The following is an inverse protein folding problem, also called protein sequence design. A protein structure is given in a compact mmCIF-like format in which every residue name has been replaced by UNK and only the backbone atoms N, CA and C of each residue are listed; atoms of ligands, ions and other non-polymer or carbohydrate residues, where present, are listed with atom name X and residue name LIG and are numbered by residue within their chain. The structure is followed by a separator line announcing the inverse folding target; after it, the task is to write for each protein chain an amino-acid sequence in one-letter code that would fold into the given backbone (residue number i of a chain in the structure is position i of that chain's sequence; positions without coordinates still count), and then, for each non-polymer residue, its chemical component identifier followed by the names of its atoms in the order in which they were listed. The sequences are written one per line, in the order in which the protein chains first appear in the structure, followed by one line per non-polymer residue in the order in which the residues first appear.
data_IF_816942433896
#
_entry.id   IF_816942433896
#
_cell.length_a   1.000
_cell.length_b   1.000
_cell.length_c   1.000
_cell.angle_alpha   90.00
_cell.angle_beta   90.00
_cell.angle_gamma   90.00
#
_symmetry.space_group_name_H-M   'P 1'
#
loop_
_entity.id
_entity.type
_entity.pdbx_description
1 polymer ?
#
# COMPACT_ATOMS: atom_id res chain seq x y z
N UNK A 1 -6.89 17.97 -89.28
CA UNK A 1 -5.96 17.09 -89.10
C UNK A 1 -4.94 17.23 -88.15
N UNK A 2 -4.57 16.61 -87.01
CA UNK A 2 -5.49 15.90 -85.72
C UNK A 2 -4.32 15.87 -85.26
N UNK A 3 -4.59 16.48 -83.85
CA UNK A 3 -4.53 16.03 -82.18
C UNK A 3 -2.87 16.20 -81.47
N UNK A 4 -2.67 17.12 -80.76
CA UNK A 4 -2.60 17.24 -79.65
C UNK A 4 -1.78 18.31 -78.54
N UNK A 5 -2.23 19.45 -78.51
CA UNK A 5 -2.19 19.73 -76.52
C UNK A 5 -0.77 19.79 -76.10
N UNK A 6 -0.52 20.85 -75.39
CA UNK A 6 -0.23 21.61 -74.42
C UNK A 6 0.60 20.99 -73.51
N UNK A 7 1.00 22.28 -73.10
CA UNK A 7 1.43 22.55 -71.33
C UNK A 7 3.29 22.42 -71.13
N UNK A 8 3.76 23.47 -71.27
CA UNK A 8 5.05 23.72 -70.95
C UNK A 8 5.14 25.30 -70.59
N UNK A 9 4.11 25.92 -69.88
CA UNK A 9 4.44 27.05 -68.90
C UNK A 9 3.53 26.88 -67.64
N UNK A 10 3.86 26.41 -66.88
CA UNK A 10 3.34 26.51 -64.67
C UNK A 10 4.71 25.49 -64.43
N UNK A 11 5.32 25.37 -65.09
CA UNK A 11 6.79 24.74 -64.10
C UNK A 11 7.74 25.31 -63.00
N UNK A 12 7.01 26.55 -62.98
CA UNK A 12 7.99 27.30 -61.93
C UNK A 12 7.05 28.34 -60.98
N UNK A 13 5.97 28.49 -60.82
CA UNK A 13 5.08 28.88 -59.64
C UNK A 13 4.68 27.82 -59.07
N UNK A 14 4.60 26.27 -58.68
CA UNK A 14 4.36 25.53 -58.55
C UNK A 14 5.86 24.90 -57.50
N UNK A 15 7.10 25.60 -58.05
CA UNK A 15 7.69 24.88 -56.88
C UNK A 15 8.42 25.97 -55.65
N UNK A 16 7.76 27.06 -55.75
CA UNK A 16 7.81 27.56 -54.33
C UNK A 16 6.79 27.80 -53.23
N UNK A 17 5.37 27.30 -54.09
CA UNK A 17 4.03 27.47 -52.97
C UNK A 17 3.98 26.20 -52.43
N UNK A 18 5.73 24.96 -52.86
CA UNK A 18 5.41 23.57 -52.28
C UNK A 18 6.19 23.58 -51.11
N UNK A 19 7.59 24.60 -51.23
CA UNK A 19 8.08 25.41 -50.31
C UNK A 19 7.99 25.83 -48.75
N UNK A 20 6.52 26.61 -48.84
CA UNK A 20 6.41 27.42 -48.12
C UNK A 20 5.17 26.76 -46.84
N UNK A 21 4.76 25.80 -47.44
CA UNK A 21 3.70 25.05 -46.62
C UNK A 21 4.30 23.64 -45.82
N UNK A 22 5.11 23.42 -45.78
CA UNK A 22 6.13 22.46 -45.21
C UNK A 22 6.33 23.23 -43.87
N UNK A 23 6.32 24.36 -43.29
CA UNK A 23 5.41 24.10 -42.19
C UNK A 23 4.64 23.10 -41.40
N UNK A 24 5.08 21.90 -41.53
CA UNK A 24 4.39 20.78 -40.85
C UNK A 24 5.53 21.55 -39.36
N UNK A 25 5.14 21.69 -38.18
CA UNK A 25 5.36 21.58 -37.17
C UNK A 25 5.56 20.43 -36.79
N UNK A 26 6.98 20.08 -37.36
CA UNK A 26 7.80 18.58 -36.60
C UNK A 26 7.73 19.51 -35.10
N UNK A 27 6.58 19.20 -34.38
CA UNK A 27 6.82 18.69 -32.50
C UNK A 27 7.76 17.81 -33.04
N UNK A 28 9.51 18.37 -32.57
CA UNK A 28 9.88 17.40 -31.96
C UNK A 28 9.62 16.79 -30.57
N UNK A 29 9.35 15.12 -30.84
CA UNK A 29 8.57 14.63 -29.98
C UNK A 29 9.21 14.68 -28.80
N UNK A 30 8.36 15.27 -27.77
CA UNK A 30 8.34 15.93 -26.75
C UNK A 30 8.44 14.71 -26.10
N UNK A 31 9.59 14.93 -25.10
CA UNK A 31 10.02 14.13 -23.94
C UNK A 31 8.28 13.55 -23.09
N UNK A 32 8.51 12.42 -23.69
CA UNK A 32 7.26 11.86 -22.85
C UNK A 32 7.48 11.22 -21.03
N UNK A 33 6.26 12.02 -20.54
CA UNK A 33 6.71 11.93 -18.66
C UNK A 33 5.56 10.96 -18.39
N UNK A 34 6.16 10.06 -17.37
CA UNK A 34 5.03 9.65 -16.07
C UNK A 34 5.78 10.46 -14.92
N UNK A 35 4.89 9.47 -13.76
CA UNK A 35 4.98 10.00 -12.39
C UNK A 35 4.32 11.04 -11.92
N UNK A 36 5.41 11.46 -10.80
CA UNK A 36 4.36 12.86 -10.25
C UNK A 36 5.02 14.26 -10.57
N UNK A 37 4.80 15.05 -9.85
CA UNK A 37 5.44 16.39 -10.24
C UNK A 37 7.18 16.53 -9.83
N UNK A 38 7.74 15.97 -8.88
CA UNK A 38 8.97 16.18 -8.34
C UNK A 38 10.04 15.97 -9.20
N UNK A 39 10.47 17.51 -9.71
CA UNK A 39 12.04 17.67 -10.18
C UNK A 39 13.11 16.87 -9.50
N UNK A 40 14.42 16.04 -10.44
CA UNK A 40 15.75 15.86 -10.08
C UNK A 40 15.67 14.50 -9.82
N UNK A 41 16.39 13.84 -9.09
CA UNK A 41 16.80 12.19 -8.98
C UNK A 41 16.32 12.15 -8.09
N UNK A 42 15.43 10.67 -7.99
CA UNK A 42 15.34 10.47 -6.92
C UNK A 42 15.94 9.44 -5.80
N UNK A 43 15.71 9.29 -5.12
CA UNK A 43 16.99 8.20 -3.72
C UNK A 43 16.92 7.06 -4.90
N UNK A 44 18.34 6.45 -4.55
CA UNK A 44 18.53 4.94 -4.66
C UNK A 44 18.40 4.22 -3.72
N UNK A 45 19.02 4.26 -2.63
CA UNK A 45 18.94 3.84 -1.36
C UNK A 45 20.25 2.73 -1.37
N UNK A 46 21.03 3.77 -2.01
CA UNK A 46 22.64 2.64 -2.09
C UNK A 46 23.04 2.08 -0.90
N UNK A 47 22.87 3.04 -0.06
CA UNK A 47 23.58 2.67 1.25
C UNK A 47 22.70 1.40 1.61
N UNK A 48 21.43 1.75 1.89
CA UNK A 48 20.47 0.29 2.25
C UNK A 48 20.32 -0.79 1.46
N UNK A 49 20.72 -0.28 0.17
CA UNK A 49 20.93 -2.11 -0.72
C UNK A 49 22.36 -2.38 0.07
N UNK A 50 23.30 -1.57 0.13
CA UNK A 50 24.96 -2.59 0.54
C UNK A 50 24.35 -3.30 1.70
N UNK A 51 23.91 -2.29 2.67
CA UNK A 51 23.33 -3.37 4.05
C UNK A 51 22.80 -4.42 4.26
N UNK A 52 21.60 -4.24 3.05
CA UNK A 52 20.78 -5.34 2.61
C UNK A 52 21.74 -6.82 2.24
N UNK A 53 22.77 -6.31 1.35
CA UNK A 53 23.36 -7.93 0.70
C UNK A 53 24.19 -7.97 1.75
N UNK A 54 24.49 -7.43 2.97
CA UNK A 54 25.09 -7.72 4.41
C UNK A 54 24.77 -8.33 5.68
N UNK A 55 23.37 -8.32 4.84
CA UNK A 55 22.53 -9.55 6.34
C UNK A 55 23.36 -10.47 6.52
N UNK A 56 22.90 -10.50 8.05
CA UNK A 56 23.83 -12.02 8.86
C UNK A 56 23.35 -13.23 8.37
N UNK A 57 22.13 -13.33 7.58
CA UNK A 57 21.55 -14.45 7.00
C UNK A 57 22.09 -14.55 5.60
N UNK A 58 22.71 -13.95 5.43
CA UNK A 58 23.29 -13.78 3.74
C UNK A 58 24.96 -14.23 3.63
N UNK A 59 24.84 -14.82 4.30
CA UNK A 59 26.23 -16.40 4.72
C UNK A 59 25.98 -17.69 4.23
N UNK A 60 26.29 -17.90 3.18
CA UNK A 60 26.35 -19.17 2.79
C UNK A 60 27.11 -20.47 3.48
N UNK A 61 28.01 -19.80 3.97
CA UNK A 61 28.18 -21.01 5.13
C UNK A 61 27.37 -20.99 6.70
N UNK A 62 26.62 -20.66 6.78
CA UNK A 62 25.85 -20.82 8.34
C UNK A 62 25.19 -22.36 7.87
N UNK A 63 24.87 -23.09 9.18
CA UNK A 63 24.76 -24.13 9.29
C UNK A 63 22.77 -24.41 9.29
N UNK A 64 22.30 -25.49 8.48
CA UNK A 64 20.67 -25.39 8.72
C UNK A 64 20.44 -24.84 9.84
N UNK A 65 18.86 -24.29 9.78
CA UNK A 65 18.44 -24.04 8.68
C UNK A 65 18.76 -22.93 7.72
N UNK A 66 19.79 -22.38 7.64
CA UNK A 66 20.32 -20.99 6.77
C UNK A 66 21.00 -21.37 5.87
N UNK A 67 22.25 -20.62 5.30
CA UNK A 67 22.80 -20.90 4.44
C UNK A 67 22.71 -21.66 3.39
N UNK A 68 23.72 -22.48 2.86
CA UNK A 68 23.52 -22.83 1.33
C UNK A 68 22.58 -24.28 1.69
N UNK A 69 22.14 -24.76 2.61
CA UNK A 69 21.15 -25.90 3.14
C UNK A 69 20.47 -25.59 3.23
N UNK A 70 20.13 -23.83 3.89
CA UNK A 70 18.72 -23.76 3.84
C UNK A 70 17.13 -24.19 3.10
N UNK A 71 16.22 -23.64 3.66
CA UNK A 71 15.38 -24.27 2.36
C UNK A 71 15.02 -22.79 2.54
N UNK A 72 14.13 -22.29 1.34
CA UNK A 72 13.48 -21.35 1.09
C UNK A 72 12.66 -21.02 -0.22
N UNK A 73 11.73 -20.02 0.14
CA UNK A 73 10.23 -19.80 -0.68
C UNK A 73 10.53 -18.91 -0.92
N UNK A 74 10.38 -18.41 -2.61
CA UNK A 74 10.15 -17.24 -2.93
C UNK A 74 8.48 -17.04 -4.20
N UNK A 75 8.28 -15.81 -3.60
CA UNK A 75 6.88 -15.71 -4.69
C UNK A 75 7.05 -14.63 -5.86
N UNK A 76 7.43 -15.57 -6.97
CA UNK A 76 7.35 -14.72 -8.10
C UNK A 76 6.27 -13.83 -8.46
N UNK A 77 4.93 -14.57 -8.14
CA UNK A 77 3.46 -14.15 -8.71
C UNK A 77 3.44 -13.10 -7.49
N UNK A 78 4.18 -12.37 -6.36
CA UNK A 78 3.63 -11.21 -5.67
C UNK A 78 3.38 -10.04 -6.50
N UNK A 79 2.01 -9.53 -6.07
CA UNK A 79 1.60 -8.42 -6.78
C UNK A 79 2.95 -7.22 -6.83
N UNK A 80 2.73 -6.44 -8.05
CA UNK A 80 3.85 -5.35 -8.27
C UNK A 80 2.90 -4.34 -9.16
N UNK A 81 3.03 -3.29 -9.25
CA UNK A 81 3.01 -1.94 -9.37
C UNK A 81 0.93 -1.80 -9.32
N UNK A 82 0.83 -2.06 -8.22
CA UNK A 82 -0.42 -1.71 -7.36
C UNK A 82 0.30 -0.65 -6.33
N UNK A 83 -0.69 -0.15 -5.94
CA UNK A 83 -0.25 0.70 -4.36
C UNK A 83 0.28 0.16 -3.33
N UNK A 84 1.40 0.48 -2.50
CA UNK A 84 1.92 -0.35 -1.44
C UNK A 84 1.70 -0.57 -0.41
N UNK A 85 -0.01 -0.76 0.15
CA UNK A 85 -0.66 -1.31 1.09
C UNK A 85 -1.24 -2.72 0.53
N UNK A 86 -1.43 -2.64 -0.82
CA UNK A 86 -1.84 -3.94 -1.42
C UNK A 86 -1.00 -4.85 -1.41
N UNK A 87 0.39 -4.22 -1.51
CA UNK A 87 1.45 -5.29 -1.27
C UNK A 87 1.39 -5.39 0.08
N UNK A 88 1.38 -4.67 0.87
CA UNK A 88 1.99 -5.04 2.01
C UNK A 88 0.95 -6.12 2.53
N UNK A 89 -0.05 -6.22 2.50
CA UNK A 89 -1.02 -7.19 2.54
C UNK A 89 -0.79 -8.55 2.25
N UNK A 90 -0.09 -8.82 0.97
CA UNK A 90 0.36 -9.83 0.82
C UNK A 90 1.76 -10.07 1.04
N UNK A 91 2.60 -9.28 0.90
CA UNK A 91 3.95 -9.57 1.49
C UNK A 91 3.83 -10.19 3.04
N UNK A 92 3.20 -9.48 4.32
CA UNK A 92 3.17 -10.42 5.43
C UNK A 92 2.18 -11.68 5.47
N UNK A 93 1.11 -12.15 4.52
CA UNK A 93 0.51 -13.14 4.20
C UNK A 93 1.28 -14.59 3.83
N UNK A 94 2.30 -13.78 2.57
CA UNK A 94 3.52 -14.55 2.28
C UNK A 94 4.71 -14.88 2.90
N UNK A 95 5.25 -13.98 3.91
CA UNK A 95 5.94 -14.18 5.03
C UNK A 95 5.38 -15.18 6.07
N UNK A 96 4.13 -14.93 6.56
CA UNK A 96 3.79 -15.90 7.33
C UNK A 96 3.52 -17.49 6.65
N UNK A 97 3.30 -17.90 5.49
CA UNK A 97 2.93 -18.77 4.82
C UNK A 97 4.75 -19.20 4.70
N UNK A 98 5.60 -18.87 4.21
CA UNK A 98 6.79 -18.92 4.39
C UNK A 98 6.87 -19.39 6.18
N UNK A 99 7.10 -18.57 6.97
CA UNK A 99 7.04 -19.49 8.72
C UNK A 99 6.41 -20.77 8.48
N UNK A 100 5.08 -20.83 8.34
CA UNK A 100 4.56 -21.83 8.73
C UNK A 100 4.91 -22.99 8.35
N UNK A 101 5.22 -22.83 6.69
CA UNK A 101 5.64 -23.68 6.20
C UNK A 101 7.65 -24.13 6.31
N UNK A 102 7.91 -23.58 7.12
CA UNK A 102 9.67 -23.41 7.76
C UNK A 102 10.06 -23.72 6.63
N UNK A 103 9.84 -22.21 5.86
CA UNK A 103 11.25 -22.05 5.21
C UNK A 103 11.46 -20.98 4.84
N UNK A 104 12.74 -19.57 5.11
CA UNK A 104 12.72 -18.22 5.02
C UNK A 104 12.34 -18.00 3.92
N UNK A 105 11.05 -16.76 4.23
CA UNK A 105 10.80 -16.04 2.82
C UNK A 105 12.16 -15.39 2.41
N UNK A 106 11.18 -15.21 0.83
CA UNK A 106 12.46 -14.54 -0.01
C UNK A 106 11.76 -13.33 -0.06
N UNK A 107 12.08 -11.93 0.46
CA UNK A 107 11.90 -10.88 0.34
C UNK A 107 12.51 -10.12 -1.21
N UNK A 108 11.77 -9.14 -1.65
CA UNK A 108 11.86 -8.41 -3.14
C UNK A 108 11.51 -7.26 -2.55
N UNK A 109 12.45 -6.24 -3.71
CA UNK A 109 11.54 -4.93 -3.99
C UNK A 109 10.33 -4.45 -4.23
N UNK A 110 9.67 -3.25 -3.22
CA UNK A 110 8.38 -2.96 -3.71
C UNK A 110 8.46 -1.90 -5.38
N UNK A 111 7.76 -2.52 -6.55
CA UNK A 111 7.48 -2.22 -7.56
C UNK A 111 6.44 -1.27 -7.73
N UNK A 112 7.33 0.01 -7.79
CA UNK A 112 5.91 0.91 -8.02
C UNK A 112 5.28 0.89 -9.67
N UNK A 113 3.88 1.76 -9.29
CA UNK A 113 2.64 1.83 -11.12
C UNK A 113 3.58 3.37 -11.54
N UNK A 114 4.44 3.33 -12.29
CA UNK A 114 5.18 4.57 -12.93
C UNK A 114 4.09 5.95 -12.28
N UNK A 115 3.04 5.88 -12.38
CA UNK A 115 1.91 6.80 -12.45
C UNK A 115 1.69 7.16 -11.08
N UNK A 116 2.08 6.75 -10.14
CA UNK A 116 2.32 6.97 -8.84
C UNK A 116 3.38 7.10 -7.76
N UNK A 117 4.37 7.29 -8.42
CA UNK A 117 5.81 7.24 -7.88
C UNK A 117 5.97 9.24 -8.09
N UNK A 118 6.15 9.97 -7.16
CA UNK A 118 6.57 10.99 -6.65
C UNK A 118 7.50 11.59 -7.81
N UNK A 119 8.46 11.46 -8.10
CA UNK A 119 9.10 11.67 -8.91
C UNK A 119 8.78 11.59 -10.40
N UNK A 120 8.96 12.99 -11.30
CA UNK A 120 9.09 12.87 -12.80
C UNK A 120 9.85 11.70 -13.54
N UNK A 121 9.15 10.80 -14.45
CA UNK A 121 9.75 9.66 -15.19
C UNK A 121 10.03 10.33 -16.31
N UNK A 122 11.09 10.56 -16.89
CA UNK A 122 11.46 10.95 -18.22
C UNK A 122 11.00 9.35 -19.54
N UNK A 123 10.49 9.20 -20.01
CA UNK A 123 10.37 8.27 -21.08
C UNK A 123 10.99 8.87 -22.59
N UNK A 124 12.07 7.72 -22.95
CA UNK A 124 12.95 8.16 -23.82
C UNK A 124 12.25 7.94 -25.02
N UNK A 125 12.32 8.61 -26.08
CA UNK A 125 11.87 8.13 -27.72
C UNK A 125 12.01 6.72 -28.30
N UNK A 126 12.82 6.41 -27.47
CA UNK A 126 13.46 4.73 -27.57
C UNK A 126 12.69 3.53 -26.71
N UNK A 127 12.26 4.23 -25.69
CA UNK A 127 11.86 3.56 -24.74
C UNK A 127 10.10 2.84 -24.89
N UNK A 128 9.60 1.87 -24.67
CA UNK A 128 8.25 1.46 -24.83
C UNK A 128 7.23 1.89 -23.86
N UNK A 129 8.03 2.15 -22.43
CA UNK A 129 7.02 2.46 -21.55
C UNK A 129 8.06 3.03 -20.25
N UNK A 130 7.79 4.00 -19.28
CA UNK A 130 8.37 4.10 -18.22
C UNK A 130 9.26 3.10 -17.80
N UNK A 131 10.24 3.04 -17.31
CA UNK A 131 11.11 2.34 -16.51
C UNK A 131 9.80 2.61 -14.88
N UNK A 132 10.11 1.02 -14.15
CA UNK A 132 9.29 0.77 -12.82
C UNK A 132 9.89 0.96 -11.74
N UNK A 133 9.52 2.39 -11.00
CA UNK A 133 11.13 2.45 -9.62
C UNK A 133 10.84 1.15 -8.70
N UNK A 134 11.53 1.01 -8.20
CA UNK A 134 11.78 0.18 -7.44
C UNK A 134 12.29 0.82 -5.67
N UNK A 135 11.92 0.72 -4.54
CA UNK A 135 12.05 0.86 -3.62
C UNK A 135 12.28 -0.24 -2.89
N UNK A 136 13.62 -0.43 -2.10
CA UNK A 136 13.66 -1.77 -1.21
C UNK A 136 12.78 -1.83 0.18
N UNK A 137 12.35 -3.29 0.20
CA UNK A 137 11.34 -2.88 1.09
C UNK A 137 11.87 -2.93 2.59
N UNK A 138 13.53 -2.66 2.93
CA UNK A 138 13.81 -1.68 4.35
C UNK A 138 13.83 -0.40 3.94
N UNK A 139 13.15 0.26 2.84
CA UNK A 139 13.10 1.17 3.46
C UNK A 139 11.75 1.60 3.87
N UNK A 140 10.63 0.78 3.78
CA UNK A 140 9.02 0.41 3.87
C UNK A 140 9.22 0.24 5.53
N UNK A 141 9.61 -1.03 5.70
CA UNK A 141 9.56 -2.01 6.60
C UNK A 141 10.69 -2.25 7.46
N UNK A 142 10.07 -2.96 8.45
CA UNK A 142 11.18 -3.79 9.45
C UNK A 142 10.82 -4.90 9.74
N UNK A 143 11.39 -5.60 10.66
CA UNK A 143 11.30 -7.22 11.59
C UNK A 143 11.23 -8.18 10.11
N UNK A 144 10.60 -9.09 10.77
CA UNK A 144 11.12 -10.51 10.14
C UNK A 144 10.53 -10.62 8.43
N UNK A 145 9.97 -10.21 8.03
CA UNK A 145 9.47 -10.05 6.49
C UNK A 145 10.43 -9.51 5.63
N UNK A 146 11.28 -8.47 6.46
CA UNK A 146 12.30 -7.82 5.86
C UNK A 146 13.79 -8.42 6.32
N UNK A 147 13.54 -9.48 7.01
CA UNK A 147 14.98 -10.28 6.87
C UNK A 147 15.73 -9.81 8.66
N UNK A 148 14.53 -9.00 9.46
CA UNK A 148 15.19 -9.02 10.71
C UNK A 148 15.16 -10.16 11.71
N UNK A 149 14.95 -10.75 12.98
CA UNK A 149 15.07 -11.33 13.58
C UNK A 149 13.58 -12.14 14.20
N UNK A 150 13.29 -13.31 14.47
CA UNK A 150 12.37 -13.53 14.59
C UNK A 150 12.30 -13.89 16.29
N UNK A 151 11.50 -14.41 16.94
CA UNK A 151 11.30 -14.23 18.22
C UNK A 151 12.80 -14.93 18.65
N UNK A 152 13.17 -14.92 20.24
CA UNK A 152 14.33 -15.43 20.43
C UNK A 152 13.80 -17.02 20.81
N UNK A 153 14.83 -17.72 20.20
CA UNK A 153 14.80 -19.17 20.35
C UNK A 153 14.24 -19.55 18.96
N UNK A 154 13.40 -18.91 18.43
CA UNK A 154 12.26 -19.49 17.09
C UNK A 154 13.61 -19.92 16.26
N UNK A 155 13.49 -21.73 15.57
CA UNK A 155 13.72 -22.15 14.93
C UNK A 155 13.70 -21.75 13.57
N UNK A 156 12.61 -20.62 13.10
CA UNK A 156 12.49 -20.22 11.61
C UNK A 156 13.65 -19.71 11.01
N UNK A 157 14.00 -20.22 9.84
CA UNK A 157 15.05 -19.63 9.32
C UNK A 157 14.72 -18.12 9.53
N UNK A 158 15.94 -16.69 9.05
CA UNK A 158 15.49 -15.06 8.48
C UNK A 158 15.21 -15.51 6.82
N UNK A 159 14.39 -14.72 6.89
CA UNK A 159 13.65 -13.90 5.28
C UNK A 159 15.38 -13.67 4.76
N UNK A 160 15.60 -13.46 3.43
CA UNK A 160 16.24 -13.35 2.22
C UNK A 160 16.30 -12.61 1.24
N UNK A 161 17.09 -11.67 0.65
CA UNK A 161 17.00 -10.72 -0.68
C UNK A 161 16.69 -11.49 -1.38
N UNK A 162 16.28 -11.25 -2.42
CA UNK A 162 16.10 -12.19 -3.73
C UNK A 162 17.34 -12.38 -4.34
N UNK A 163 18.30 -11.32 -4.74
CA UNK A 163 19.65 -11.75 -4.74
C UNK A 163 20.38 -12.72 -3.90
N UNK A 164 20.22 -13.29 -2.72
CA UNK A 164 20.52 -14.12 -2.28
C UNK A 164 20.24 -15.35 -2.51
N UNK A 165 18.65 -15.33 -2.60
CA UNK A 165 18.25 -16.60 -3.45
C UNK A 165 18.29 -16.94 -4.16
N UNK A 166 18.71 -16.12 -5.73
CA UNK A 166 19.08 -16.35 -6.71
C UNK A 166 20.86 -17.15 -6.49
N UNK A 167 21.11 -16.75 -6.04
CA UNK A 167 22.93 -17.27 -5.58
C UNK A 167 22.66 -18.94 -4.91
N UNK A 168 22.14 -18.91 -3.83
CA UNK A 168 22.07 -20.04 -3.02
C UNK A 168 20.65 -21.33 -3.97
N UNK A 169 20.02 -20.39 -4.78
CA UNK A 169 19.03 -21.81 -5.29
C UNK A 169 18.57 -21.14 -6.65
N UNK A 170 20.15 -21.77 -7.24
CA UNK A 170 19.74 -21.72 -9.22
C UNK A 170 18.78 -22.09 -9.91
N UNK A 171 18.30 -21.78 -10.79
CA UNK A 171 16.71 -22.25 -11.42
C UNK A 171 16.49 -24.04 -11.40
N UNK A 172 17.94 -24.64 -11.83
CA UNK A 172 17.96 -26.32 -11.36
C UNK A 172 17.36 -26.65 -10.29
N UNK A 173 17.61 -25.71 -8.79
CA UNK A 173 17.52 -26.28 -7.68
C UNK A 173 16.11 -25.95 -7.44
N UNK A 174 15.07 -25.61 -8.08
CA UNK A 174 14.17 -25.17 -7.63
C UNK A 174 12.67 -25.69 -7.66
N UNK A 175 11.96 -25.78 -7.50
CA UNK A 175 10.65 -26.48 -7.46
C UNK A 175 9.90 -25.28 -7.68
N UNK A 176 9.78 -25.41 -9.40
CA UNK A 176 8.58 -23.87 -9.43
C UNK A 176 7.06 -24.90 -9.71
N UNK A 177 6.50 -24.11 -9.20
CA UNK A 177 4.76 -24.50 -8.79
C UNK A 177 4.35 -23.02 -9.38
N UNK A 178 3.43 -23.25 -10.31
CA UNK A 178 2.63 -22.65 -10.87
C UNK A 178 0.59 -22.94 -10.29
N UNK A 179 0.64 -21.03 -9.68
CA UNK A 179 -0.80 -20.81 -9.14
C UNK A 179 -1.60 -21.93 -9.35
N UNK A 180 -1.70 -22.22 -11.01
CA UNK A 180 -2.74 -22.87 -11.90
C UNK A 180 -3.03 -24.00 -11.37
N UNK A 181 -1.89 -24.62 -10.78
CA UNK A 181 -2.15 -25.70 -10.29
C UNK A 181 -2.77 -26.44 -8.72
N UNK A 182 -3.04 -25.39 -8.26
CA UNK A 182 -3.19 -25.39 -6.97
C UNK A 182 -4.60 -24.69 -6.46
N UNK A 183 -4.70 -22.98 -7.20
CA UNK A 183 -5.67 -22.43 -7.32
C UNK A 183 -7.21 -22.79 -7.11
N UNK A 184 -7.28 -23.59 -8.81
CA UNK A 184 -8.72 -24.22 -8.88
C UNK A 184 -9.38 -24.59 -8.23
N UNK A 185 -8.89 -25.00 -6.88
CA UNK A 185 -9.22 -26.00 -5.73
C UNK A 185 -9.83 -25.17 -4.41
N UNK A 186 -9.44 -23.93 -4.55
CA UNK A 186 -9.56 -22.84 -3.20
C UNK A 186 -10.52 -21.97 -3.63
N UNK A 187 -11.17 -21.44 -4.76
CA UNK A 187 -11.57 -20.36 -5.29
C UNK A 187 -12.33 -19.92 -4.22
N UNK A 188 -13.53 -20.44 -3.59
CA UNK A 188 -14.17 -20.21 -2.71
C UNK A 188 -13.77 -20.68 -1.26
N UNK A 189 -12.59 -21.10 -0.86
CA UNK A 189 -12.05 -21.53 0.18
C UNK A 189 -12.02 -20.34 1.41
N UNK A 190 -12.09 -20.73 2.41
CA UNK A 190 -11.51 -20.04 3.81
C UNK A 190 -10.08 -19.64 3.66
N UNK A 191 -9.50 -18.48 4.08
CA UNK A 191 -8.45 -17.95 4.10
C UNK A 191 -7.43 -19.33 4.86
N UNK A 192 -7.74 -19.81 6.45
CA UNK A 192 -7.26 -20.48 7.11
C UNK A 192 -6.94 -21.97 5.65
N UNK A 193 -8.01 -22.50 5.09
CA UNK A 193 -7.97 -23.32 4.47
C UNK A 193 -7.03 -23.42 3.49
N UNK A 194 -6.82 -21.91 2.75
CA UNK A 194 -5.83 -21.47 1.73
C UNK A 194 -4.45 -21.58 2.49
N UNK A 195 -4.46 -20.80 3.45
CA UNK A 195 -2.73 -21.14 4.05
C UNK A 195 -2.73 -22.34 4.21
N UNK A 196 -3.36 -22.45 4.98
CA UNK A 196 -3.11 -25.14 5.12
C UNK A 196 -2.30 -25.48 3.92
N UNK A 197 -3.54 -25.38 2.83
CA UNK A 197 -3.23 -26.10 1.33
C UNK A 197 -1.75 -25.56 0.93
N UNK A 198 -1.67 -24.51 0.83
CA UNK A 198 -0.70 -23.39 0.74
C UNK A 198 0.81 -24.13 1.41
N UNK A 199 0.44 -24.25 2.77
CA UNK A 199 1.46 -24.82 3.49
C UNK A 199 2.29 -25.91 3.29
N UNK A 200 1.03 -26.98 3.10
CA UNK A 200 1.46 -28.14 2.73
C UNK A 200 2.17 -28.34 1.48
N UNK A 201 1.63 -28.13 0.73
CA UNK A 201 2.29 -28.04 -0.35
C UNK A 201 4.11 -27.62 -0.70
N UNK A 202 4.30 -26.18 -0.14
CA UNK A 202 5.23 -26.05 0.25
C UNK A 202 6.50 -26.25 1.31
N UNK A 203 5.56 -27.30 2.21
CA UNK A 203 6.16 -27.63 3.24
C UNK A 203 6.53 -29.17 2.71
N UNK A 204 5.87 -29.85 1.81
CA UNK A 204 5.87 -31.49 1.07
C UNK A 204 7.07 -31.38 0.41
N UNK A 205 7.57 -30.15 -0.43
CA UNK A 205 8.34 -30.13 -1.51
C UNK A 205 9.72 -30.33 -1.38
N UNK A 206 10.58 -31.75 -2.03
CA UNK A 206 11.34 -32.64 -1.56
C UNK A 206 12.91 -31.08 -1.61
N UNK A 207 12.31 -30.23 -2.63
CA UNK A 207 13.44 -29.37 -2.69
C UNK A 207 13.51 -28.51 -1.92
N UNK A 208 14.82 -27.75 -1.42
CA UNK A 208 15.29 -26.76 -0.38
C UNK A 208 14.52 -25.26 -1.15
N UNK A 209 14.49 -25.24 -2.49
CA UNK A 209 14.25 -24.17 -3.24
C UNK A 209 13.00 -24.19 -3.29
N UNK A 210 11.92 -23.65 -3.02
CA UNK A 210 10.37 -23.41 -3.69
C UNK A 210 10.60 -22.00 -4.49
N UNK A 211 10.03 -22.00 -5.63
CA UNK A 211 9.32 -21.00 -6.32
C UNK A 211 7.54 -21.01 -6.83
N UNK A 212 7.16 -20.29 -6.42
CA UNK A 212 5.61 -19.64 -6.60
C UNK A 212 5.44 -19.17 -7.98
N UNK A 213 5.25 -19.32 -8.97
CA UNK A 213 4.97 -18.56 -10.09
C UNK A 213 3.78 -18.48 -10.54
N UNK A 214 2.97 -16.97 -11.33
CA UNK A 214 2.31 -17.17 -11.60
C UNK A 214 1.76 -17.92 -12.42
N UNK A 215 0.38 -18.47 -12.51
CA UNK A 215 -0.27 -18.99 -13.96
C UNK A 215 -0.93 -17.94 -14.87
N UNK A 216 -1.29 -18.81 -15.87
CA UNK A 216 -1.77 -18.25 -16.84
C UNK A 216 -2.80 -18.00 -16.91
N UNK A 217 -3.37 -18.78 -16.34
CA UNK A 217 -5.11 -19.00 -16.76
C UNK A 217 -5.88 -18.11 -15.99
N UNK A 218 -5.16 -17.28 -14.58
CA UNK A 218 -5.90 -16.72 -13.59
C UNK A 218 -5.64 -15.36 -13.87
N UNK A 219 -6.49 -14.14 -13.69
CA UNK A 219 -5.93 -13.15 -13.76
C UNK A 219 -5.46 -12.20 -13.06
N UNK A 220 -5.51 -12.64 -11.90
CA UNK A 220 -4.84 -12.30 -9.96
C UNK A 220 -4.44 -13.76 -9.46
N UNK A 221 -3.22 -13.86 -10.17
CA UNK A 221 -2.73 -15.48 -9.56
C UNK A 221 -1.91 -15.11 -8.32
N UNK A 222 -2.16 -13.97 -7.52
CA UNK A 222 -1.42 -14.39 -6.31
C UNK A 222 -1.68 -15.42 -5.48
N UNK A 223 -0.71 -15.66 -4.65
CA UNK A 223 -1.09 -17.11 -3.64
C UNK A 223 -2.24 -16.70 -2.85
N UNK A 224 -2.42 -15.44 -2.26
CA UNK A 224 -3.57 -14.78 -1.60
C UNK A 224 -3.76 -13.35 -2.71
N UNK A 225 -4.95 -14.27 -3.43
CA UNK A 225 -5.79 -12.89 -4.18
C UNK A 225 -6.31 -11.97 -3.69
N UNK A 226 -6.75 -10.95 -4.28
CA UNK A 226 -8.04 -9.72 -4.24
C UNK A 226 -8.91 -11.15 -3.80
N UNK A 227 -9.68 -11.70 -3.91
CA UNK A 227 -11.13 -11.96 -3.92
C UNK A 227 -10.93 -12.67 -2.70
N UNK A 228 -9.55 -13.25 -2.21
CA UNK A 228 -9.95 -13.28 -0.82
C UNK A 228 -9.34 -12.36 0.29
N UNK A 229 -8.50 -11.01 -0.23
CA UNK A 229 -7.96 -10.37 0.71
C UNK A 229 -9.46 -8.76 0.76
N UNK A 230 -10.36 -9.30 -0.39
CA UNK A 230 -11.33 -7.93 -0.74
C UNK A 230 -12.35 -8.50 0.16
N UNK A 231 -12.72 -10.33 0.88
CA UNK A 231 -13.59 -10.31 0.96
C UNK A 231 -13.58 -11.00 2.69
N UNK A 232 -14.88 -11.59 3.34
CA UNK A 232 -15.04 -11.82 4.52
C UNK A 232 -14.18 -13.21 4.85
N UNK A 233 -13.76 -13.87 4.10
CA UNK A 233 -13.05 -15.20 3.69
C UNK A 233 -11.65 -15.03 4.59
N UNK A 234 -10.95 -14.08 4.22
CA UNK A 234 -9.96 -13.62 5.18
C UNK A 234 -9.82 -13.59 6.76
N UNK A 235 -10.82 -13.36 6.85
CA UNK A 235 -11.06 -13.11 8.45
C UNK A 235 -11.00 -14.51 9.38
N UNK A 236 -11.53 -15.59 8.86
CA UNK A 236 -10.85 -16.76 9.26
C UNK A 236 -9.00 -16.97 9.50
N UNK A 237 -8.32 -16.34 9.15
CA UNK A 237 -6.95 -16.31 9.03
C UNK A 237 -6.47 -14.90 10.65
N UNK A 238 -7.33 -14.33 10.93
CA UNK A 238 -7.33 -13.22 12.20
C UNK A 238 -6.75 -13.93 12.88
N UNK A 239 -7.18 -14.88 13.68
CA UNK A 239 -6.95 -15.54 14.92
C UNK A 239 -5.82 -16.28 14.92
N UNK A 240 -4.88 -16.89 13.76
CA UNK A 240 -3.92 -17.47 13.72
C UNK A 240 -2.77 -16.22 13.46
N UNK A 241 -3.18 -15.41 12.61
CA UNK A 241 -2.55 -14.01 11.73
C UNK A 241 -2.26 -13.13 12.54
N UNK A 242 -2.57 -12.57 13.70
CA UNK A 242 -2.78 -11.43 14.75
C UNK A 242 -1.59 -11.72 15.59
N UNK A 243 -1.53 -12.86 16.18
CA UNK A 243 -0.47 -13.42 17.03
C UNK A 243 0.45 -14.07 16.39
N UNK A 244 0.65 -14.24 15.09
CA UNK A 244 2.08 -14.77 14.26
C UNK A 244 3.24 -14.13 14.73
N UNK A 245 4.42 -14.17 14.80
CA UNK A 245 5.64 -13.75 14.78
C UNK A 245 5.75 -13.00 13.53
N UNK A 246 5.25 -12.76 12.66
CA UNK A 246 4.96 -11.75 11.27
C UNK A 246 4.55 -10.93 11.56
N UNK A 247 3.31 -10.74 12.36
CA UNK A 247 2.35 -9.63 12.63
C UNK A 247 2.82 -8.81 13.62
N UNK A 248 3.13 -9.32 14.97
CA UNK A 248 3.99 -8.77 16.13
C UNK A 248 5.14 -8.49 15.87
N UNK A 249 5.81 -8.88 15.11
CA UNK A 249 7.71 -8.09 14.93
C UNK A 249 7.34 -7.07 13.40
N UNK A 250 6.04 -7.10 12.95
CA UNK A 250 6.11 -6.05 12.05
C UNK A 250 6.35 -4.66 12.77
N UNK A 251 7.74 -4.03 11.66
CA UNK A 251 8.38 -2.86 12.16
C UNK A 251 8.09 -1.84 11.72
N UNK A 252 8.46 -0.68 11.73
CA UNK A 252 8.66 0.74 11.31
C UNK A 252 10.17 0.36 10.71
N UNK A 253 10.50 1.06 9.20
CA UNK A 253 11.59 1.24 8.77
C UNK A 253 12.31 2.21 9.53
N UNK A 254 13.91 2.40 9.98
CA UNK A 254 15.03 2.92 10.31
C UNK A 254 14.37 4.91 9.38
N UNK A 255 14.21 4.72 8.11
CA UNK A 255 13.74 5.99 7.24
C UNK A 255 12.41 6.50 7.69
N UNK A 256 11.58 5.56 7.52
CA UNK A 256 10.29 5.85 8.71
C UNK A 256 10.21 6.53 9.40
N UNK A 257 10.59 5.73 10.48
CA UNK A 257 10.88 6.08 11.55
C UNK A 257 11.50 7.80 12.20
N UNK A 258 12.34 7.21 11.04
CA UNK A 258 13.46 9.07 11.26
C UNK A 258 12.84 10.36 10.57
N UNK A 259 11.88 10.22 10.24
CA UNK A 259 10.73 10.90 9.06
C UNK A 259 9.91 11.02 10.51
N UNK A 260 9.77 10.13 11.37
CA UNK A 260 8.11 10.55 12.19
C UNK A 260 8.94 11.68 13.34
N UNK A 261 9.87 10.91 13.69
CA UNK A 261 10.37 11.93 14.89
C UNK A 261 11.36 13.39 14.35
N UNK A 262 11.52 13.50 13.00
CA UNK A 262 11.83 14.59 12.69
C UNK A 262 10.58 15.49 12.74
N UNK A 263 9.51 15.40 12.57
CA UNK A 263 8.13 15.92 12.42
C UNK A 263 7.47 15.99 14.05
N UNK A 264 8.00 15.39 14.80
CA UNK A 264 7.30 15.50 16.46
C UNK A 264 6.90 16.37 17.11
N UNK A 265 8.02 17.37 16.60
CA UNK A 265 7.34 18.73 17.13
C UNK A 265 5.80 19.25 16.47
N UNK A 266 6.00 18.66 15.32
CA UNK A 266 4.69 19.65 14.94
C UNK A 266 3.39 19.29 15.58
N UNK A 267 3.51 18.22 15.80
CA UNK A 267 2.31 17.86 16.76
C UNK A 267 2.14 18.63 18.29
N UNK A 268 3.34 19.22 18.88
CA UNK A 268 3.19 20.04 19.99
C UNK A 268 1.89 20.75 20.46
N UNK A 269 1.17 21.22 21.50
CA UNK A 269 0.19 21.75 21.46
C UNK A 269 0.59 23.32 21.01
N UNK A 270 -0.19 23.98 20.08
CA UNK A 270 0.13 25.85 19.57
C UNK A 270 -1.40 26.17 20.18
N UNK A 271 -2.32 26.07 21.06
CA UNK A 271 -3.19 26.44 21.62
C UNK A 271 -3.45 26.64 22.82
N UNK A 272 -4.77 26.98 23.16
CA UNK A 272 -5.35 27.29 24.87
C UNK A 272 -4.75 25.43 25.54
N UNK A 273 -4.04 25.70 26.42
CA UNK A 273 -4.47 24.44 27.19
C UNK A 273 -5.69 23.64 27.00
N UNK A 274 -5.84 21.91 26.91
CA UNK A 274 -7.25 21.32 27.09
C UNK A 274 -7.73 21.55 28.87
N UNK A 275 -8.78 21.97 28.72
CA UNK A 275 -9.20 21.78 30.39
C UNK A 275 -9.32 20.68 31.20
N UNK A 276 -8.96 19.99 30.53
CA UNK A 276 -8.59 18.79 31.37
C UNK A 276 -7.25 18.00 31.24
N UNK A 277 -6.78 18.15 32.22
CA UNK A 277 -4.81 17.34 31.81
C UNK A 277 -5.11 15.91 31.34
N UNK A 278 -4.88 15.63 29.98
CA UNK A 278 -4.66 14.81 29.59
C UNK A 278 -3.34 13.76 29.06
N UNK A 279 -2.39 12.91 28.60
CA UNK A 279 -1.34 12.25 28.41
C UNK A 279 -0.42 13.33 28.18
N UNK A 280 0.60 12.91 28.44
CA UNK A 280 1.55 13.66 28.05
C UNK A 280 2.14 13.55 26.69
N UNK A 281 2.38 12.17 25.70
CA UNK A 281 2.28 12.10 24.76
C UNK A 281 1.33 12.87 23.74
N UNK A 282 1.59 13.00 22.40
CA UNK A 282 0.86 14.07 21.59
C UNK A 282 0.28 13.11 20.67
N UNK A 283 0.81 11.82 20.65
CA UNK A 283 -0.12 10.89 19.71
C UNK A 283 -1.08 10.22 20.61
N UNK A 284 -1.04 9.73 21.89
CA UNK A 284 -2.17 9.45 22.93
C UNK A 284 -3.31 10.49 22.88
N UNK A 285 -3.53 11.59 22.35
CA UNK A 285 -4.07 12.82 22.39
C UNK A 285 -4.45 12.97 21.02
N UNK A 286 -4.51 12.17 19.86
CA UNK A 286 -4.44 12.29 18.43
C UNK A 286 -5.47 11.78 18.17
N UNK A 287 -6.24 12.37 17.34
CA UNK A 287 -7.51 11.77 16.28
C UNK A 287 -6.38 12.30 14.65
N UNK A 288 -6.25 10.82 14.19
CA UNK A 288 -5.52 10.41 13.03
C UNK A 288 -7.05 10.26 11.92
N UNK A 289 -6.81 10.92 10.88
CA UNK A 289 -7.82 10.86 10.29
C UNK A 289 -7.95 11.13 8.26
N UNK A 290 -7.83 9.60 8.20
CA UNK A 290 -7.39 9.21 6.71
C UNK A 290 -9.31 9.89 5.60
N UNK A 291 -8.61 10.79 4.90
CA UNK A 291 -9.78 11.46 3.79
C UNK A 291 -9.00 11.11 2.77
N UNK A 292 -9.69 10.13 1.76
CA UNK A 292 -9.52 10.05 0.05
C UNK A 292 -10.52 11.18 -0.68
N UNK A 293 -9.57 11.70 -1.20
CA UNK A 293 -10.34 12.63 -2.23
C UNK A 293 -9.85 12.20 -3.95
N UNK A 294 -10.27 13.62 -4.66
CA UNK A 294 -9.65 13.31 -5.77
C UNK A 294 -9.88 12.00 -6.92
N UNK A 295 -9.21 11.68 -7.27
CA UNK A 295 -9.70 10.45 -7.84
C UNK A 295 -10.69 8.94 -7.50
N UNK A 296 -10.12 8.99 -6.01
CA UNK A 296 -11.33 8.52 -5.62
C UNK A 296 -12.68 8.06 -5.50
N UNK A 297 -13.24 9.35 -6.13
CA UNK A 297 -14.95 9.29 -6.22
C UNK A 297 -15.48 8.25 -7.30
N UNK A 298 -14.04 7.97 -8.65
CA UNK A 298 -14.81 7.36 -9.40
C UNK A 298 -14.28 5.72 -9.01
N UNK A 299 -13.30 5.56 -8.23
CA UNK A 299 -13.15 4.09 -7.53
C UNK A 299 -14.42 4.08 -6.36
N UNK A 300 -15.24 4.67 -5.61
CA UNK A 300 -16.00 4.63 -5.02
C UNK A 300 -16.80 4.29 -6.00
N UNK A 301 -17.74 4.80 -7.28
CA UNK A 301 -18.60 3.99 -7.97
C UNK A 301 -18.10 2.49 -8.37
N UNK A 302 -17.12 2.08 -8.32
CA UNK A 302 -16.20 0.99 -9.28
C UNK A 302 -16.64 0.20 -7.97
N UNK A 303 -16.20 0.51 -6.77
CA UNK A 303 -16.42 -0.62 -5.33
C UNK A 303 -18.13 -0.61 -5.31
N UNK A 304 -18.89 0.43 -5.50
CA UNK A 304 -20.30 0.24 -5.63
C UNK A 304 -20.78 -0.37 -6.27
N UNK A 305 -20.33 -0.33 -7.56
CA UNK A 305 -20.61 -1.32 -8.64
C UNK A 305 -20.51 -2.86 -8.87
N UNK A 306 -19.13 -2.98 -8.28
CA UNK A 306 -18.89 -4.66 -7.92
C UNK A 306 -19.68 -5.07 -6.39
N UNK A 307 -20.67 -4.26 -5.58
CA UNK A 307 -21.25 -5.10 -4.40
C UNK A 307 -20.19 -5.41 -3.44
N UNK A 308 -18.87 -4.51 -3.12
CA UNK A 308 -17.77 -4.71 -2.61
C UNK A 308 -17.88 -4.52 -1.19
N UNK A 309 -17.69 -5.19 -0.11
CA UNK A 309 -17.72 -5.29 1.07
C UNK A 309 -16.44 -4.28 1.63
N UNK A 310 -16.00 -3.72 2.95
CA UNK A 310 -15.18 -3.43 3.08
C UNK A 310 -13.61 -3.91 2.67
N UNK A 311 -12.94 -3.69 2.89
CA UNK A 311 -11.53 -4.67 2.74
C UNK A 311 -10.38 -4.92 3.87
N UNK A 312 -9.64 -6.55 3.97
CA UNK A 312 -8.82 -6.64 4.54
C UNK A 312 -9.46 -7.24 6.00
N UNK A 313 -8.89 -6.23 6.81
CA UNK A 313 -8.87 -6.68 8.03
C UNK A 313 -10.09 -5.43 9.09
N UNK A 314 -10.56 -3.82 7.72
CA UNK A 314 -11.49 -3.45 8.25
C UNK A 314 -13.28 -4.25 8.41
N UNK A 315 -12.58 -5.29 8.41
CA UNK A 315 -14.30 -6.41 8.09
C UNK A 315 -14.48 -6.79 9.15
N UNK A 316 -13.12 -6.98 10.17
CA UNK A 316 -13.64 -7.50 11.71
C UNK A 316 -14.73 -7.42 12.11
N UNK A 317 -15.25 -8.55 12.92
CA UNK A 317 -16.99 -8.52 13.93
C UNK A 317 -16.31 -7.33 15.17
N UNK A 318 -15.36 -7.17 15.28
CA UNK A 318 -14.86 -6.47 16.72
C UNK A 318 -15.30 -4.31 16.39
N UNK A 319 -14.97 -4.40 15.30
CA UNK A 319 -15.19 -3.19 14.93
C UNK A 319 -16.66 -2.54 14.76
N UNK A 320 -17.21 -1.27 15.30
CA UNK A 320 -17.82 -0.65 15.43
C UNK A 320 -18.80 -0.38 14.08
N UNK A 321 -18.13 0.65 13.47
CA UNK A 321 -18.62 0.54 12.31
C UNK A 321 -18.41 -0.21 10.77
N UNK A 322 -19.58 -0.88 10.54
CA UNK A 322 -19.77 -1.55 9.63
C UNK A 322 -20.37 -1.14 8.37
N UNK A 323 -20.13 -2.62 6.94
CA UNK A 323 -20.86 -2.18 6.01
C UNK A 323 -21.30 -3.63 5.19
N UNK A 324 -22.42 -3.28 5.26
CA UNK A 324 -22.90 -4.33 4.42
C UNK A 324 -23.89 -3.92 3.40
N UNK A 325 -23.09 -4.52 2.34
CA UNK A 325 -24.20 -4.02 0.59
C UNK A 325 -25.47 -4.55 1.11
N UNK A 326 -26.07 -3.61 0.12
CA UNK A 326 -27.85 -3.45 0.41
C UNK A 326 -28.10 -4.53 -0.39
N UNK A 327 -29.23 -5.04 -0.18
CA UNK A 327 -29.76 -6.07 -1.34
C UNK A 327 -29.89 -5.33 -2.79
N UNK A 328 -30.49 -6.23 -3.53
CA UNK A 328 -30.58 -5.31 -5.06
C UNK A 328 -30.05 -5.38 -6.17
N UNK A 329 -28.39 -5.15 -5.56
CA UNK A 329 -27.25 -4.94 -6.09
C UNK A 329 -26.48 -6.42 -6.47
N UNK A 330 -25.82 -6.30 -7.76
CA UNK A 330 -24.82 -7.93 -8.09
C UNK A 330 -23.71 -7.20 -8.59
N UNK A 331 -22.56 -8.48 -8.99
CA UNK A 331 -21.76 -8.16 -9.62
C UNK A 331 -21.51 -7.64 -10.71
N UNK A 332 -20.44 -6.07 -10.72
CA UNK A 332 -21.07 -5.52 -12.20
C UNK A 332 -22.74 -4.42 -12.53
N UNK A 333 -23.45 -4.84 -11.56
CA UNK A 333 -24.58 -3.67 -11.82
C UNK A 333 -25.05 -3.87 -10.33
N UNK A 334 -25.27 -2.38 -10.10
CA UNK A 334 -25.96 -1.67 -8.89
C UNK A 334 -27.30 -0.86 -9.51
N UNK A 335 -28.14 -0.54 -8.07
CA UNK A 335 -28.96 -0.12 -8.17
C UNK A 335 -28.84 1.67 -8.02
N UNK A 336 -28.84 2.98 -8.21
CA UNK A 336 -28.75 4.43 -7.99
C UNK A 336 -28.68 4.31 -6.39
N UNK A 337 -29.61 3.70 -5.80
CA UNK A 337 -30.00 3.97 -4.28
C UNK A 337 -28.63 3.25 -3.70
N UNK A 338 -28.37 2.07 -3.88
CA UNK A 338 -27.23 1.59 -3.11
C UNK A 338 -25.86 2.35 -3.61
N UNK A 339 -25.55 2.52 -5.02
CA UNK A 339 -24.48 3.50 -5.46
C UNK A 339 -24.17 4.97 -4.34
N UNK A 340 -26.04 5.47 -4.09
CA UNK A 340 -25.57 6.77 -3.58
C UNK A 340 -25.15 6.16 -2.19
N UNK A 341 -26.04 4.76 -0.91
CA UNK A 341 -25.74 4.55 -0.26
C UNK A 341 -24.09 4.20 -0.10
N UNK A 342 -23.70 3.58 -0.81
CA UNK A 342 -22.00 3.60 -0.95
C UNK A 342 -21.08 4.78 -1.13
N UNK A 343 -21.33 5.75 -1.63
CA UNK A 343 -21.08 6.99 -1.29
C UNK A 343 -21.02 7.88 -0.54
N UNK A 344 -22.26 7.65 0.48
CA UNK A 344 -22.19 8.20 1.56
C UNK A 344 -21.01 7.61 2.67
N UNK A 345 -20.38 6.95 2.43
CA UNK A 345 -19.57 5.76 3.58
C UNK A 345 -18.32 5.80 2.78
N UNK A 346 -18.08 5.39 1.32
CA UNK A 346 -16.82 5.65 0.42
C UNK A 346 -16.26 7.09 0.17
N UNK A 347 -17.34 7.85 -0.37
CA UNK A 347 -16.70 8.92 -0.68
C UNK A 347 -18.00 10.23 0.20
N UNK A 348 -17.52 10.32 1.49
CA UNK A 348 -18.18 11.09 2.56
C UNK A 348 -18.44 12.59 2.17
N UNK A 349 -19.03 13.57 2.00
CA UNK A 349 -19.54 14.73 1.87
C UNK A 349 -18.52 15.52 2.94
N UNK A 350 -18.10 16.46 2.88
CA UNK A 350 -17.34 17.68 3.84
C UNK A 350 -18.45 17.76 5.16
N UNK A 351 -19.69 17.86 5.06
CA UNK A 351 -20.50 18.25 6.54
C UNK A 351 -20.40 16.71 7.33
N UNK A 352 -20.66 15.75 6.57
CA UNK A 352 -20.49 13.79 7.04
C UNK A 352 -19.28 13.75 7.67
N UNK A 353 -18.31 14.21 6.94
CA UNK A 353 -16.42 13.82 7.70
C UNK A 353 -16.56 14.67 9.16
N UNK A 354 -17.06 16.20 8.90
CA UNK A 354 -17.16 16.72 10.25
C UNK A 354 -17.84 16.17 11.24
N UNK A 355 -19.23 15.95 11.21
CA UNK A 355 -19.66 15.17 12.32
C UNK A 355 -19.70 13.55 12.73
N UNK A 356 -18.73 13.05 11.38
CA UNK A 356 -18.14 12.07 12.13
C UNK A 356 -17.12 12.30 12.60
N UNK A 357 -16.55 13.34 12.96
CA UNK A 357 -15.18 13.58 13.93
C UNK A 357 -15.93 13.95 15.08
N UNK A 358 -16.73 14.68 14.75
CA UNK A 358 -17.15 15.20 16.23
C UNK A 358 -17.77 14.13 16.94
N UNK A 359 -18.25 13.37 16.55
CA UNK A 359 -19.05 12.02 16.89
C UNK A 359 -18.27 11.08 17.92
N UNK A 360 -17.53 10.68 16.93
CA UNK A 360 -16.22 10.00 17.26
C UNK A 360 -15.33 10.69 18.56
N UNK A 361 -15.14 11.78 18.38
CA UNK A 361 -14.45 12.91 19.25
C UNK A 361 -15.20 12.71 20.97
N UNK A 362 -16.46 13.55 20.92
CA UNK A 362 -17.49 13.20 21.93
C UNK A 362 -17.47 11.84 22.27
N UNK A 363 -17.73 10.52 21.72
CA UNK A 363 -17.84 9.44 22.10
C UNK A 363 -16.41 8.53 22.96
N UNK A 364 -15.29 9.03 22.23
CA UNK A 364 -14.12 8.63 22.84
C UNK A 364 -14.01 8.99 24.26
N UNK A 365 -14.31 10.14 24.42
CA UNK A 365 -13.51 10.82 25.40
C UNK A 365 -14.59 10.78 26.48
N UNK A 366 -16.01 10.67 26.06
CA UNK A 366 -17.49 10.30 26.95
C UNK A 366 -17.10 8.96 27.71
N UNK A 367 -16.29 7.95 26.88
CA UNK A 367 -16.02 6.71 27.25
C UNK A 367 -14.21 6.30 28.55
N UNK A 368 -14.07 7.88 29.00
CA UNK A 368 -13.15 7.54 30.05
C UNK A 368 -12.71 8.58 30.53
N UNK A 369 -12.61 8.90 31.76
CA UNK A 369 -12.12 10.11 32.33
C UNK A 369 -10.78 10.68 32.45
N UNK A 370 -9.83 10.24 31.43
CA UNK A 370 -8.40 10.89 31.29
C UNK A 370 -8.36 10.91 29.96
N UNK A 371 -9.27 10.68 28.79
CA UNK A 371 -9.51 10.67 27.58
C UNK A 371 -9.36 12.06 26.58
N UNK A 372 -8.25 12.78 26.45
CA UNK A 372 -8.25 13.86 25.52
C UNK A 372 -7.92 13.55 24.14
N UNK A 373 -8.76 14.77 23.32
CA UNK A 373 -8.55 14.66 22.09
C UNK A 373 -8.06 16.06 21.65
N UNK A 374 -7.09 16.48 21.56
CA UNK A 374 -7.08 17.91 20.74
C UNK A 374 -5.74 18.33 19.72
N UNK A 375 -5.31 17.31 19.24
CA UNK A 375 -4.25 17.16 18.44
C UNK A 375 -4.95 16.18 17.44
N UNK A 376 -5.13 16.80 15.76
CA UNK A 376 -5.16 16.07 14.65
C UNK A 376 -4.17 16.08 13.54
N UNK A 377 -4.52 14.44 13.18
CA UNK A 377 -3.46 14.24 11.99
C UNK A 377 -4.37 14.08 10.96
N UNK A 378 -4.32 14.65 9.50
CA UNK A 378 -5.02 14.44 8.94
C UNK A 378 -4.39 14.08 7.46
N UNK A 379 -4.15 12.92 7.14
CA UNK A 379 -4.00 12.29 5.37
C UNK A 379 -4.55 11.93 4.65
N UNK A 380 -4.52 12.52 3.99
CA UNK A 380 -5.44 13.33 2.42
C UNK A 380 -4.47 13.44 0.79
N UNK A 381 -4.73 13.54 0.12
CA UNK A 381 -5.06 13.61 -1.16
C UNK A 381 -5.68 14.92 -1.60
N UNK A 382 -6.43 15.29 -1.10
CA UNK A 382 -7.08 17.11 -1.14
C UNK A 382 -6.38 17.99 -1.51
N UNK A 383 -7.29 18.86 -2.50
CA UNK A 383 -5.99 20.27 -2.92
C UNK A 383 -5.98 20.71 -1.51
N UNK A 384 -5.05 21.78 -1.87
CA UNK A 384 -4.88 23.01 -0.74
C UNK A 384 -5.76 23.88 -0.41
N UNK A 385 -6.89 24.44 -1.22
CA UNK A 385 -8.47 25.04 -0.45
C UNK A 385 -9.04 24.11 0.70
N UNK A 386 -9.16 22.71 -0.28
CA UNK A 386 -10.53 21.89 0.66
C UNK A 386 -9.51 21.27 2.23
N UNK A 387 -8.02 21.60 1.87
CA UNK A 387 -7.45 21.69 3.22
C UNK A 387 -7.05 22.46 3.77
N UNK A 388 -7.32 23.53 3.67
CA UNK A 388 -7.38 25.10 4.19
C UNK A 388 -8.91 25.24 5.02
N UNK A 389 -9.95 25.07 4.26
CA UNK A 389 -11.40 24.59 4.46
C UNK A 389 -11.45 24.11 5.83
N UNK A 390 -11.13 22.53 5.89
CA UNK A 390 -10.74 21.87 7.00
C UNK A 390 -10.51 22.45 7.75
N UNK A 391 -9.16 22.40 8.13
CA UNK A 391 -7.93 23.01 9.06
C UNK A 391 -9.34 23.53 9.67
N UNK A 392 -9.77 25.03 9.17
CA UNK A 392 -10.56 26.24 9.81
C UNK A 392 -11.66 25.78 10.30
N UNK A 393 -12.39 24.60 9.86
CA UNK A 393 -13.74 24.26 10.37
C UNK A 393 -13.18 23.07 11.55
N UNK A 394 -12.28 22.75 11.53
CA UNK A 394 -11.70 21.91 12.92
C UNK A 394 -11.30 22.57 13.77
N UNK A 395 -10.32 23.92 13.72
CA UNK A 395 -10.25 24.90 15.04
C UNK A 395 -11.34 25.39 15.29
N UNK A 396 -12.34 25.85 14.54
CA UNK A 396 -13.81 26.24 14.75
C UNK A 396 -14.73 25.15 15.97
N UNK A 397 -14.10 24.33 15.47
CA UNK A 397 -14.90 22.77 16.85
C UNK A 397 -13.74 22.66 17.75
N UNK A 398 -12.81 23.29 18.24
CA UNK A 398 -11.72 23.68 19.42
C UNK A 398 -11.06 22.52 18.95
N UNK A 399 -9.96 21.66 17.97
CA UNK A 399 -8.84 21.01 17.62
C UNK A 399 -7.73 22.60 17.56
N UNK A 400 -6.74 22.09 18.47
CA UNK A 400 -5.85 23.20 19.29
C UNK A 400 -4.51 23.20 18.19
N UNK A 401 -4.38 21.78 17.84
CA UNK A 401 -3.23 21.37 16.53
C UNK A 401 -3.66 20.42 15.40
N UNK A 402 -3.69 20.76 14.59
CA UNK A 402 -3.72 20.09 13.24
C UNK A 402 -2.55 20.09 12.40
N UNK A 403 -2.11 18.72 11.98
CA UNK A 403 -1.15 18.55 11.17
C UNK A 403 -1.39 17.92 10.29
N UNK A 404 -1.07 17.67 8.70
CA UNK A 404 -1.54 17.13 7.53
C UNK A 404 -0.27 16.41 6.90
N UNK A 405 -0.19 15.44 6.30
CA UNK A 405 0.90 14.80 5.57
C UNK A 405 1.56 15.68 4.39
N UNK A 406 0.90 17.01 4.11
CA UNK A 406 1.61 18.06 3.18
C UNK A 406 2.44 18.99 4.12
N UNK A 407 2.18 18.76 5.46
CA UNK A 407 3.10 19.78 6.42
C UNK A 407 4.32 19.12 7.17
N UNK A 408 4.13 18.24 6.74
CA UNK A 408 5.52 17.34 7.35
C UNK A 408 6.86 17.97 6.68
N UNK A 409 7.92 17.76 7.36
CA UNK A 409 9.53 18.23 6.55
C UNK A 409 9.64 16.59 6.50
N UNK A 410 10.17 16.34 4.95
CA UNK A 410 10.83 15.00 4.50
C UNK A 410 11.67 15.55 3.71
N UNK A 411 12.99 14.81 3.44
CA UNK A 411 14.53 14.09 2.84
C UNK A 411 13.61 13.59 1.79
N UNK A 412 14.28 13.41 0.47
CA UNK A 412 14.05 13.02 -0.70
C UNK A 412 13.52 11.54 -0.27
N UNK A 413 14.47 10.50 0.48
CA UNK A 413 14.37 9.41 1.11
C UNK A 413 12.84 9.05 1.90
N UNK A 414 12.99 10.00 2.53
CA UNK A 414 11.75 10.11 3.61
C UNK A 414 10.32 10.25 2.53
N UNK A 415 10.68 10.55 1.49
CA UNK A 415 9.37 11.40 -0.04
C UNK A 415 9.25 10.07 -0.52
N UNK A 416 10.38 9.21 -0.86
CA UNK A 416 10.21 8.05 -1.13
C UNK A 416 9.27 7.06 -0.84
N UNK A 417 8.60 7.44 0.42
CA UNK A 417 8.05 6.53 1.63
C UNK A 417 6.79 6.79 2.43
N UNK A 418 6.71 8.06 2.15
CA UNK A 418 5.96 8.75 2.62
C UNK A 418 4.55 8.72 2.85
N UNK A 419 3.97 7.37 2.41
CA UNK A 419 2.90 6.87 2.94
C UNK A 419 3.20 6.04 4.26
N UNK A 420 4.21 5.68 3.90
CA UNK A 420 4.46 4.54 5.24
C UNK A 420 4.97 5.30 6.89
N UNK A 421 5.15 6.82 6.43
CA UNK A 421 5.46 7.56 7.21
C UNK A 421 4.20 8.10 7.84
N UNK A 422 3.38 8.35 6.74
CA UNK A 422 1.49 8.52 7.26
C UNK A 422 0.81 7.49 8.06
N UNK A 423 0.90 6.16 7.23
CA UNK A 423 1.14 5.31 8.78
C UNK A 423 1.43 4.87 9.94
N UNK A 424 2.53 4.79 9.85
CA UNK A 424 2.91 4.79 11.48
C UNK A 424 2.55 6.48 12.18
N UNK A 425 2.47 7.44 11.69
CA UNK A 425 1.85 8.17 12.74
C UNK A 425 0.05 8.25 12.77
N UNK A 426 -0.88 7.23 11.79
CA UNK A 426 -1.96 7.08 11.97
C UNK A 426 -1.79 5.69 13.20
N UNK A 427 -1.04 5.08 13.22
CA UNK A 427 -1.01 3.72 14.11
C UNK A 427 -0.66 4.15 15.31
N UNK A 428 -0.08 4.88 15.61
CA UNK A 428 0.53 5.94 17.08
C UNK A 428 -0.87 6.42 17.64
N UNK A 429 -1.47 6.99 16.76
CA UNK A 429 -2.77 7.87 17.24
C UNK A 429 -3.34 6.99 18.19
N UNK A 430 -4.11 8.02 19.21
CA UNK A 430 -5.27 7.43 20.29
C UNK A 430 -6.05 6.88 19.41
N UNK A 431 -6.84 8.06 18.50
CA UNK A 431 -7.79 7.51 17.50
C UNK A 431 -8.11 7.37 16.04
N UNK A 432 -8.39 6.30 15.14
CA UNK A 432 -7.76 6.49 13.89
C UNK A 432 -9.18 6.48 13.20
N UNK A 433 -9.68 7.05 12.15
CA UNK A 433 -10.75 7.00 11.71
C UNK A 433 -10.44 7.27 10.23
N UNK A 434 -10.83 5.97 9.13
CA UNK A 434 -10.44 5.90 7.70
C UNK A 434 -11.41 5.17 6.99
N UNK A 435 -10.81 4.94 5.50
CA UNK A 435 -12.25 4.82 4.58
C UNK A 435 -11.85 2.79 4.41
N UNK A 436 -13.00 2.14 4.86
CA UNK A 436 -13.06 0.80 4.94
C UNK A 436 -12.74 0.58 3.83
N UNK A 437 -12.99 0.33 2.65
CA UNK A 437 -12.24 0.14 1.64
C UNK A 437 -10.92 0.49 0.75
N UNK A 438 -10.07 0.88 1.86
CA UNK A 438 -8.84 1.14 1.75
C UNK A 438 -7.99 0.44 2.53
N UNK A 439 -6.81 -0.45 1.35
CA UNK A 439 -5.86 -1.16 2.13
C UNK A 439 -5.08 -0.14 3.01
N UNK A 440 -4.64 0.76 2.86
CA UNK A 440 -4.20 1.54 3.78
C UNK A 440 -4.70 1.76 4.77
N UNK A 441 -6.01 1.87 5.24
CA UNK A 441 -6.52 1.92 6.42
C UNK A 441 -6.60 0.17 6.98
N UNK A 442 -6.89 -0.81 6.44
CA UNK A 442 -6.66 -1.83 6.59
C UNK A 442 -5.25 -2.19 7.36
N UNK A 443 -4.08 -1.47 6.83
CA UNK A 443 -2.80 -2.31 7.48
C UNK A 443 -2.72 -1.13 8.46
N UNK A 444 -3.30 -0.27 8.80
CA UNK A 444 -2.87 0.62 10.07
C UNK A 444 -3.59 -0.04 10.64
N UNK A 445 -5.01 -0.25 10.46
CA UNK A 445 -5.72 -1.24 11.53
C UNK A 445 -5.20 -2.13 12.17
N UNK A 446 -4.84 -3.22 11.14
CA UNK A 446 -3.80 -4.38 11.59
C UNK A 446 -2.81 -3.73 12.54
N UNK A 447 -1.99 -3.42 12.55
CA UNK A 447 -1.42 -2.77 13.29
C UNK A 447 -1.79 -2.35 14.65
N UNK A 448 -2.82 -1.66 14.54
CA UNK A 448 -3.25 -1.02 15.53
C UNK A 448 -3.98 -2.04 16.56
N UNK A 449 -4.15 -2.92 15.91
CA UNK A 449 -5.17 -4.15 16.60
C UNK A 449 -4.13 -4.69 17.13
N UNK A 450 -2.88 -4.94 16.67
CA UNK A 450 -1.42 -5.84 17.47
C UNK A 450 -0.86 -5.03 18.26
N UNK A 451 -1.08 -3.91 18.42
CA UNK A 451 -0.72 -2.97 19.39
C UNK A 451 -1.39 -2.85 20.60
N UNK A 452 -2.43 -3.32 20.72
CA UNK A 452 -3.67 -3.49 21.59
C UNK A 452 -4.38 -2.56 21.87
N UNK A 453 -4.15 -1.68 20.78
CA UNK A 453 -5.70 -0.21 20.82
C UNK A 453 -6.76 -1.10 20.24
N UNK A 454 -7.64 -0.18 21.16
CA UNK A 454 -8.74 -0.84 21.02
C UNK A 454 -9.98 -0.74 20.30
N UNK A 455 -10.63 -1.84 19.81
CA UNK A 455 -11.22 -1.71 18.65
C UNK A 455 -12.30 -0.97 18.19
N UNK A 456 -12.56 0.13 19.52
CA UNK A 456 -13.45 0.69 19.56
C UNK A 456 -12.63 2.53 19.38
N UNK A 457 -11.76 2.41 19.32
CA UNK A 457 -10.88 3.62 18.42
C UNK A 457 -10.55 4.04 17.50
N UNK A 458 -10.89 2.41 16.47
CA UNK A 458 -11.56 2.25 15.00
C UNK A 458 -11.83 2.67 14.48
N UNK A 459 -12.48 3.68 13.73
CA UNK A 459 -13.77 4.22 13.06
C UNK A 459 -13.33 4.26 11.61
N UNK A 460 -14.35 4.09 10.93
CA UNK A 460 -14.96 3.71 9.42
C UNK A 460 -15.68 5.13 9.27
N UNK A 461 -15.54 5.85 7.73
CA UNK A 461 -16.71 7.01 7.48
C UNK A 461 -17.78 6.28 7.02
#
# INVERSE_FOLDING_TARGET
MQHRRVFILLGVFFGLVFLFNLKGHHKQPGLRYSGGSLTGTPPNYDALREWEKNLPQHNVSLPYPEGRTGRYVKFSNQIRALGWNNVLNEILLCTHLAYESKRAYVFQDYYWKPEYYPWRITIMPWDDGPRWPQTPINALISGPTAGGPWDDGDPAPRSVSEAYFDEVCPPEDRDIIDTDTIKPGLIDAEGDVILKRWTEVIHDSPKRCVEIVAGHKDNFPQTFDLWLIGYTRLLSLWPIFKDSPTSRLFGTAPIVASAVDRNEYLFLPRGSRPPRYGPHSSYDRMMAVHVRRGDFEEACYGLARWNSTFYGWNQLPEHLDRFTPPPGGSWGENTPENIAFYLEHCYPNFDAIVEKIQDTKRAYIGNGTERVLDVMYLLTNADSAWVGKFKAVMMSQGWSTIVTSKDLVLDDEQMGVNMAVDMEIARKAAVFIGNGWSSFTSNIIHRRLVDGREPYANRFW
#
